data_IF_584401845837
#
_entry.id   IF_584401845837
#
_cell.length_a   1.000
_cell.length_b   1.000
_cell.length_c   1.000
_cell.angle_alpha   90.00
_cell.angle_beta   90.00
_cell.angle_gamma   90.00
#
_symmetry.space_group_name_H-M   'P 1'
#
loop_
_entity.id
_entity.type
_entity.pdbx_description
1 polymer ?
#
# COMPACT_ATOMS: atom_id res chain seq x y z
N UNK A 1 -9.75 14.79 2.80
CA UNK A 1 -8.78 14.10 1.96
C UNK A 1 -7.17 13.80 1.93
N UNK A 2 -6.61 15.22 1.24
CA UNK A 2 -5.16 15.21 1.80
C UNK A 2 -4.51 14.27 3.56
N UNK A 3 -5.03 14.70 4.28
CA UNK A 3 -4.48 14.35 5.64
C UNK A 3 -4.07 12.54 5.85
N UNK A 4 -5.58 12.09 4.79
CA UNK A 4 -4.83 10.65 4.70
C UNK A 4 -4.27 9.75 3.77
N UNK A 5 -3.22 10.20 3.52
CA UNK A 5 -2.20 10.20 2.45
C UNK A 5 -1.23 10.36 3.24
N UNK A 6 -0.99 10.73 4.37
CA UNK A 6 0.13 10.74 5.05
C UNK A 6 0.50 9.07 5.65
N UNK A 7 -1.06 8.00 5.78
CA UNK A 7 -1.29 6.67 6.04
C UNK A 7 -0.11 6.38 4.64
N UNK A 8 0.72 5.31 5.30
CA UNK A 8 1.41 4.57 4.28
C UNK A 8 0.35 3.58 3.20
N UNK A 9 0.56 3.51 2.14
CA UNK A 9 -0.91 2.13 1.35
C UNK A 9 -2.01 3.59 0.89
N UNK A 10 -2.64 4.08 1.39
CA UNK A 10 -3.64 5.56 1.18
C UNK A 10 -3.06 5.73 0.52
N UNK A 11 -3.12 6.03 -0.70
CA UNK A 11 -2.70 7.27 -1.99
C UNK A 11 -4.21 8.30 -2.07
N UNK A 12 -3.66 9.38 -2.50
CA UNK A 12 -5.15 10.37 -2.99
C UNK A 12 -6.26 9.95 -3.63
N UNK A 13 -6.14 8.63 -4.88
CA UNK A 13 -7.64 8.52 -5.31
C UNK A 13 -8.29 7.23 -4.57
N UNK A 14 -7.43 6.83 -3.56
CA UNK A 14 -7.65 5.52 -2.20
C UNK A 14 -8.61 6.88 -1.16
N UNK A 15 -8.01 7.65 -0.75
CA UNK A 15 -8.60 8.59 0.58
C UNK A 15 -10.28 9.15 0.25
N UNK A 16 -9.85 9.63 -1.60
CA UNK A 16 -10.96 10.17 -2.39
C UNK A 16 -12.32 8.77 -2.37
N UNK A 17 -12.23 8.00 -2.44
CA UNK A 17 -13.12 6.77 -3.15
C UNK A 17 -13.20 6.43 -0.82
N UNK A 18 -12.54 6.30 -0.02
CA UNK A 18 -13.24 6.15 1.52
C UNK A 18 -13.53 7.31 1.93
N UNK A 19 -13.89 8.57 1.65
CA UNK A 19 -14.23 9.48 2.10
C UNK A 19 -15.41 9.51 1.51
N UNK A 20 -15.88 9.41 0.07
CA UNK A 20 -16.71 9.11 -0.24
C UNK A 20 -17.98 7.93 -0.12
N UNK A 21 -17.42 6.94 0.59
CA UNK A 21 -17.66 5.75 0.94
C UNK A 21 -18.61 5.78 2.62
N UNK A 22 -17.72 6.84 3.21
CA UNK A 22 -17.89 7.33 4.56
C UNK A 22 -18.97 8.82 4.83
N UNK A 23 -19.04 8.93 3.40
CA UNK A 23 -20.40 9.84 3.38
C UNK A 23 -19.76 11.26 4.65
N UNK A 24 -18.58 11.70 4.22
CA UNK A 24 -17.81 12.93 5.30
C UNK A 24 -17.45 13.59 3.90
N UNK A 25 -17.92 14.75 4.35
CA UNK A 25 -17.72 15.95 3.49
C UNK A 25 -15.81 16.32 2.98
N UNK A 26 -15.27 16.17 1.41
CA UNK A 26 -13.88 16.46 1.20
C UNK A 26 -13.51 18.01 1.83
N UNK A 27 -13.98 19.10 2.09
CA UNK A 27 -13.80 20.08 2.33
C UNK A 27 -13.51 20.46 3.73
N UNK A 28 -14.36 19.38 4.44
CA UNK A 28 -14.18 19.47 5.87
C UNK A 28 -12.30 19.55 6.32
N UNK A 29 -12.22 19.92 7.53
CA UNK A 29 -10.81 19.97 8.26
C UNK A 29 -10.32 18.72 9.05
N UNK A 30 -9.42 17.76 8.63
CA UNK A 30 -9.15 16.78 9.39
C UNK A 30 -9.46 16.74 10.60
N UNK A 31 -9.29 18.06 11.48
CA UNK A 31 -9.51 18.07 12.83
C UNK A 31 -10.71 18.22 13.30
N UNK A 32 -11.54 18.56 12.51
CA UNK A 32 -13.12 18.75 12.77
C UNK A 32 -13.80 17.47 12.61
N UNK A 33 -13.26 16.40 12.62
CA UNK A 33 -13.64 15.04 12.04
C UNK A 33 -14.47 14.38 13.40
N UNK A 34 -15.45 13.98 13.80
CA UNK A 34 -16.05 13.39 14.84
C UNK A 34 -15.42 11.64 15.22
N UNK A 35 -15.29 11.31 16.56
CA UNK A 35 -14.78 9.96 16.33
C UNK A 35 -15.89 9.22 15.44
N UNK A 36 -16.92 8.96 15.24
CA UNK A 36 -17.50 8.07 14.20
C UNK A 36 -17.37 8.25 13.06
N UNK A 37 -17.22 9.56 12.54
CA UNK A 37 -16.65 9.57 11.20
C UNK A 37 -14.99 8.67 11.24
N UNK A 38 -14.09 8.88 12.12
CA UNK A 38 -13.22 8.33 12.14
C UNK A 38 -13.02 6.66 12.33
N UNK A 39 -14.31 6.35 13.07
CA UNK A 39 -14.44 5.27 12.89
C UNK A 39 -15.05 4.02 11.99
N UNK A 40 -15.85 5.04 11.12
CA UNK A 40 -16.14 4.76 10.05
C UNK A 40 -15.08 4.80 8.58
N UNK A 41 -14.33 5.66 8.80
CA UNK A 41 -12.88 5.54 7.83
C UNK A 41 -12.83 4.72 8.14
N UNK A 42 -12.29 3.89 9.33
CA UNK A 42 -11.28 2.90 9.95
C UNK A 42 -11.69 1.34 9.01
N UNK A 43 -13.25 1.36 9.56
CA UNK A 43 -13.74 -0.07 8.69
C UNK A 43 -13.90 0.11 7.88
N UNK A 44 -14.10 1.30 6.62
CA UNK A 44 -14.05 1.20 5.04
C UNK A 44 -12.32 1.02 4.80
N UNK A 45 -11.58 0.95 5.34
CA UNK A 45 -10.37 0.98 4.99
C UNK A 45 -9.65 -0.25 5.54
N UNK A 46 -10.52 -0.99 6.69
CA UNK A 46 -9.60 -2.86 7.34
C UNK A 46 -10.73 -3.72 5.89
N UNK A 47 -12.14 -3.14 5.59
CA UNK A 47 -13.04 -3.68 4.95
C UNK A 47 -13.54 -3.62 3.44
N UNK A 48 -12.56 -2.93 2.62
CA UNK A 48 -12.45 -2.04 1.35
C UNK A 48 -14.00 -2.97 0.17
N UNK A 49 -13.69 -4.07 0.54
CA UNK A 49 -15.00 -5.21 -0.38
C UNK A 49 -16.21 -4.88 0.03
N UNK A 50 -16.29 -4.97 1.05
CA UNK A 50 -18.16 -4.70 1.67
C UNK A 50 -18.53 -3.28 1.54
N UNK A 51 -17.99 -2.64 1.35
CA UNK A 51 -18.10 -1.45 0.68
C UNK A 51 -18.30 -1.40 -0.77
N UNK A 52 -18.14 -2.09 -1.75
CA UNK A 52 -18.35 -2.08 -3.11
C UNK A 52 -17.14 -1.19 -3.29
N UNK A 53 -15.67 -1.60 -2.82
CA UNK A 53 -14.70 -1.19 -3.95
C UNK A 53 -14.27 -2.81 -4.73
N UNK A 54 -14.04 -2.13 -5.47
CA UNK A 54 -13.91 -3.43 -6.72
C UNK A 54 -12.25 -3.86 -6.66
N UNK A 55 -11.83 -5.30 -6.57
CA UNK A 55 -10.42 -5.83 -6.20
C UNK A 55 -9.55 -5.29 -7.22
N UNK A 56 -9.34 -4.78 -8.18
CA UNK A 56 -8.33 -4.22 -9.23
C UNK A 56 -8.36 -3.01 -8.58
N UNK A 57 -8.84 -2.48 -7.68
CA UNK A 57 -8.48 -0.87 -6.94
C UNK A 57 -7.45 -1.20 -5.79
N UNK A 58 -7.48 -2.09 -4.98
CA UNK A 58 -6.75 -2.83 -3.91
C UNK A 58 -5.29 -3.07 -4.42
N UNK A 59 -4.13 -2.49 -3.45
CA UNK A 59 -2.91 -2.59 -3.31
C UNK A 59 -1.96 -3.90 -3.18
N UNK A 60 -2.94 -5.46 -2.70
CA UNK A 60 -2.47 -6.06 -2.31
C UNK A 60 -3.76 -7.51 -3.17
N UNK A 61 -3.40 -7.52 -4.53
CA UNK A 61 -4.27 -8.27 -4.91
C UNK A 61 -3.64 -10.08 -5.34
N UNK A 62 -4.66 -10.91 -4.83
CA UNK A 62 -4.33 -12.21 -4.79
C UNK A 62 -3.30 -12.90 -4.12
N UNK A 63 -2.75 -12.32 -2.92
CA UNK A 63 -1.76 -13.31 -2.05
C UNK A 63 -1.58 -14.24 -2.27
N UNK A 64 -0.12 -14.63 -2.42
CA UNK A 64 0.74 -16.16 -2.71
C UNK A 64 0.18 -17.10 -1.39
N UNK A 65 0.22 -16.40 -0.05
CA UNK A 65 -0.21 -17.34 0.53
C UNK A 65 -1.38 -17.85 0.63
N UNK A 66 -2.39 -16.61 0.87
CA UNK A 66 -3.96 -17.18 1.12
C UNK A 66 -4.85 -16.76 -0.29
N UNK A 67 -4.37 -16.64 -1.22
CA UNK A 67 -4.93 -16.25 -2.60
C UNK A 67 -6.04 -14.94 -1.98
N UNK A 68 -5.99 -14.21 -1.72
CA UNK A 68 -7.18 -13.19 -0.93
C UNK A 68 -6.54 -11.71 -1.22
N UNK A 69 -7.37 -11.02 -1.55
CA UNK A 69 -7.13 -9.72 -2.06
C UNK A 69 -7.89 -8.42 -0.86
N UNK A 70 -6.57 -7.53 -0.55
CA UNK A 70 -7.08 -7.08 0.66
C UNK A 70 -6.05 -5.86 -0.07
N UNK A 71 -6.90 -4.56 1.06
CA UNK A 71 -5.84 -3.33 1.20
C UNK A 71 -5.04 -3.18 1.99
N UNK A 72 -3.62 -3.61 2.27
CA UNK A 72 -2.92 -2.93 3.54
C UNK A 72 -2.27 -1.91 3.62
N UNK A 73 -2.66 -1.61 4.84
CA UNK A 73 -2.30 -0.41 5.28
C UNK A 73 -0.62 -0.43 6.72
N UNK A 74 -0.15 0.71 6.55
CA UNK A 74 0.96 1.13 7.67
C UNK A 74 1.86 -0.10 7.67
N UNK A 75 2.18 -0.37 8.85
CA UNK A 75 3.03 -1.19 9.74
C UNK A 75 3.10 -2.50 8.59
N UNK A 76 1.82 -3.03 8.39
CA UNK A 76 1.32 -4.63 7.68
C UNK A 76 2.01 -4.77 6.11
N UNK A 77 1.89 -3.20 5.52
CA UNK A 77 2.58 -2.97 4.15
C UNK A 77 4.22 -3.36 4.34
N UNK A 78 4.68 -3.01 5.17
CA UNK A 78 6.27 -2.89 5.40
C UNK A 78 6.21 -4.46 6.09
N UNK A 79 5.86 -5.17 6.78
CA UNK A 79 5.63 -6.38 6.77
C UNK A 79 5.09 -6.96 5.83
N UNK A 80 4.38 -7.38 5.01
CA UNK A 80 4.46 -8.42 3.43
C UNK A 80 5.73 -7.86 2.70
N UNK A 81 5.80 -6.49 2.35
CA UNK A 81 7.15 -6.65 1.44
C UNK A 81 8.46 -7.36 2.01
N UNK A 82 8.33 -6.97 3.03
CA UNK A 82 9.77 -7.46 3.75
C UNK A 82 9.41 -9.21 3.34
N UNK A 83 8.43 -9.62 3.93
CA UNK A 83 8.02 -11.62 3.35
C UNK A 83 8.48 -12.08 2.02
N UNK A 84 7.77 -10.88 1.25
CA UNK A 84 7.65 -10.99 -0.27
C UNK A 84 9.39 -10.98 -0.58
N UNK A 85 10.14 -10.28 -0.13
CA UNK A 85 11.90 -10.30 -0.18
C UNK A 85 12.40 -11.54 0.44
N UNK A 86 12.30 -11.62 1.23
CA UNK A 86 12.47 -12.96 2.47
C UNK A 86 12.22 -14.00 1.31
N UNK A 87 11.41 -14.07 0.74
CA UNK A 87 11.01 -15.91 -0.01
C UNK A 87 11.70 -15.19 -1.28
N UNK A 88 11.86 -13.96 -1.52
CA UNK A 88 12.45 -14.02 -3.27
C UNK A 88 14.14 -14.51 -2.85
N UNK A 89 14.76 -13.83 -1.21
CA UNK A 89 16.16 -14.64 -1.04
C UNK A 89 15.97 -15.37 -1.16
N UNK A 90 15.53 -16.43 -0.48
CA UNK A 90 15.64 -17.91 -0.02
C UNK A 90 15.35 -18.63 -1.05
N UNK A 91 14.49 -18.57 -2.17
CA UNK A 91 14.36 -19.18 -3.14
C UNK A 91 15.54 -18.73 -4.55
N UNK A 92 16.74 -17.93 -4.69
CA UNK A 92 17.73 -17.37 -5.25
C UNK A 92 17.26 -17.09 -6.32
N UNK A 93 16.32 -16.35 -6.48
CA UNK A 93 15.35 -15.50 -7.84
C UNK A 93 16.56 -14.69 -8.41
N UNK A 94 16.80 -14.20 -9.46
CA UNK A 94 17.68 -13.31 -9.83
C UNK A 94 16.47 -11.48 -9.67
N UNK A 95 15.90 -11.88 -9.24
CA UNK A 95 15.57 -10.49 -8.25
C UNK A 95 15.57 -10.57 -7.22
N UNK A 96 15.52 -11.47 -6.52
CA UNK A 96 15.84 -11.64 -4.96
C UNK A 96 17.21 -11.59 -4.40
N UNK A 97 17.96 -11.94 -5.42
CA UNK A 97 19.72 -12.00 -5.23
C UNK A 97 20.44 -10.65 -5.62
N UNK A 98 19.17 -9.71 -6.45
CA UNK A 98 19.46 -8.13 -7.03
C UNK A 98 18.92 -7.62 -5.49
N UNK A 99 17.54 -7.52 -4.69
CA UNK A 99 17.58 -6.90 -3.79
C UNK A 99 18.24 -7.19 -2.71
N UNK A 100 18.98 -8.67 -2.42
CA UNK A 100 20.08 -8.68 -1.34
C UNK A 100 21.50 -7.84 -1.72
N UNK A 101 21.66 -7.64 -3.22
CA UNK A 101 22.51 -6.40 -3.07
C UNK A 101 22.73 -5.52 -3.39
N UNK A 102 21.24 -5.08 -3.29
CA UNK A 102 20.98 -3.24 -3.69
C UNK A 102 20.64 -2.83 -4.75
N UNK A 103 20.69 -3.84 -5.58
CA UNK A 103 20.88 -3.08 -6.76
C UNK A 103 19.14 -3.18 -7.35
N UNK A 104 19.51 -2.05 -8.67
CA UNK A 104 17.85 -2.01 -9.09
C UNK A 104 17.17 -3.48 -10.24
N UNK A 105 15.98 -3.62 -10.05
CA UNK A 105 15.84 -4.85 -10.14
C UNK A 105 15.04 -5.18 -11.27
N UNK A 106 14.67 -3.89 -11.99
CA UNK A 106 13.84 -4.31 -13.50
C UNK A 106 14.32 -3.88 -14.91
N UNK A 107 15.83 -4.37 -14.89
CA UNK A 107 16.38 -4.37 -16.02
C UNK A 107 17.44 -3.18 -16.09
N UNK A 108 16.88 -1.85 -15.42
CA UNK A 108 17.54 -0.65 -16.10
C UNK A 108 19.21 -0.96 -15.81
N UNK A 109 19.81 -0.40 -16.60
CA UNK A 109 21.23 -0.25 -16.85
C UNK A 109 22.31 0.55 -16.02
N UNK A 110 22.73 -0.11 -15.65
CA UNK A 110 24.10 0.20 -14.13
C UNK A 110 25.40 0.82 -14.61
N UNK A 111 25.66 0.94 -15.52
CA UNK A 111 26.51 1.39 -16.34
C UNK A 111 26.88 2.76 -16.00
N UNK A 112 25.75 3.54 -16.16
CA UNK A 112 26.07 4.96 -16.32
C UNK A 112 24.97 5.58 -15.22
N UNK A 113 24.01 5.28 -14.77
CA UNK A 113 23.05 5.40 -13.66
C UNK A 113 23.40 4.68 -12.48
N UNK A 114 23.23 5.20 -11.35
CA UNK A 114 23.03 5.20 -9.90
C UNK A 114 24.35 4.67 -9.46
N UNK A 115 25.55 5.56 -9.44
CA UNK A 115 26.68 5.76 -9.62
C UNK A 115 27.09 6.03 -7.66
N UNK A 116 25.92 6.60 -7.28
CA UNK A 116 26.67 7.33 -5.67
C UNK A 116 26.27 6.82 -4.90
N UNK A 117 25.74 5.46 -4.60
CA UNK A 117 24.52 4.45 -3.68
C UNK A 117 23.80 5.35 -3.02
N UNK A 118 22.70 4.53 -2.23
CA UNK A 118 21.39 4.42 -2.24
C UNK A 118 20.83 5.86 -2.62
N UNK A 119 19.16 5.43 -2.93
CA UNK A 119 18.01 6.20 -2.28
C UNK A 119 17.32 5.34 -2.10
#
# INVERSE_FOLDING_TARGET
MFALTSIKGIGRRFANIVCKKADVDMNKRAGELTAQELDNLMTIVANPRQFKIPDWFLNRQKDYKDGKYSQVVSNALDMKLRDDLERLKKIRNHRGLRHYWGLRVRGQHTKTTGRRGKT
#
